data_IF_270076179085
#
_entry.id   IF_270076179085
#
_cell.length_a   1.000
_cell.length_b   1.000
_cell.length_c   1.000
_cell.angle_alpha   90.00
_cell.angle_beta   90.00
_cell.angle_gamma   90.00
#
_symmetry.space_group_name_H-M   'P 1'
#
loop_
_entity.id
_entity.type
_entity.pdbx_description
1 polymer ?
#
# COMPACT_ATOMS: atom_id res chain seq x y z
N UNK A 1 -4.36 3.67 -15.24
CA UNK A 1 -2.93 3.32 -14.20
C UNK A 1 -3.00 2.14 -13.80
N UNK A 2 -1.90 1.53 -13.30
CA UNK A 2 -1.66 0.44 -12.49
C UNK A 2 -0.95 0.81 -11.32
N UNK A 3 -1.94 0.79 -10.05
CA UNK A 3 -0.95 1.46 -8.94
C UNK A 3 -1.24 0.72 -7.65
N UNK A 4 0.04 0.66 -7.41
CA UNK A 4 0.59 -0.10 -6.02
C UNK A 4 0.14 0.62 -5.01
N UNK A 5 -1.20 0.30 -3.66
CA UNK A 5 -1.79 1.07 -2.75
C UNK A 5 -1.46 0.77 -1.37
N UNK A 6 0.17 0.90 -0.76
CA UNK A 6 0.64 0.70 -0.02
C UNK A 6 0.24 1.40 1.44
N UNK A 7 -1.06 0.93 1.73
CA UNK A 7 -1.79 1.90 3.20
C UNK A 7 -2.05 0.87 4.06
N UNK A 8 -3.06 1.71 5.19
CA UNK A 8 -3.82 0.75 6.24
C UNK A 8 -5.21 0.28 5.79
N UNK A 9 -5.88 -0.59 6.94
CA UNK A 9 -6.89 -1.21 6.06
C UNK A 9 -7.70 -0.98 7.15
N UNK A 10 -8.76 -0.87 7.41
CA UNK A 10 -10.00 -1.08 8.35
C UNK A 10 -11.32 -1.29 7.52
N UNK A 11 -11.78 -2.33 8.59
CA UNK A 11 -13.46 -3.39 8.79
C UNK A 11 -14.05 -2.34 8.65
N UNK A 12 -14.59 -1.58 9.44
CA UNK A 12 -15.10 -0.38 9.82
C UNK A 12 -14.69 1.31 9.79
N UNK A 13 -15.37 1.56 8.62
CA UNK A 13 -15.10 2.87 7.93
C UNK A 13 -14.49 3.32 6.63
N UNK A 14 -13.83 3.64 6.12
CA UNK A 14 -13.27 4.51 4.86
C UNK A 14 -12.03 5.00 5.18
N UNK A 15 -10.88 4.74 5.19
CA UNK A 15 -9.80 5.18 5.96
C UNK A 15 -8.64 4.21 5.09
N UNK A 16 -7.35 4.98 4.64
CA UNK A 16 -6.34 4.36 4.07
C UNK A 16 -7.09 3.47 2.90
N UNK A 17 -6.50 2.12 2.56
CA UNK A 17 -6.97 1.37 1.71
C UNK A 17 -8.70 1.06 1.58
N UNK A 18 -9.47 1.10 2.21
CA UNK A 18 -11.00 0.90 2.65
C UNK A 18 -11.42 1.96 2.28
N UNK A 19 -11.03 3.37 1.70
CA UNK A 19 -11.17 4.48 1.19
C UNK A 19 -10.72 4.92 -0.38
N UNK A 20 -9.30 4.39 -0.44
CA UNK A 20 -8.41 4.52 -1.52
C UNK A 20 -9.20 3.34 -2.85
N UNK A 21 -9.35 2.79 -2.54
CA UNK A 21 -9.45 1.20 -3.67
C UNK A 21 -10.55 1.11 -4.89
N UNK A 22 -11.52 1.51 -3.87
CA UNK A 22 -13.10 1.14 -4.59
C UNK A 22 -13.14 2.75 -5.76
N UNK A 23 -12.76 4.17 -5.20
CA UNK A 23 -12.71 4.88 -6.24
C UNK A 23 -12.32 4.86 -7.30
N UNK A 24 -10.70 4.59 -7.14
CA UNK A 24 -9.91 4.00 -7.86
C UNK A 24 -10.10 3.38 -9.11
N UNK A 25 -10.72 1.89 -8.94
CA UNK A 25 -11.12 0.88 -9.52
C UNK A 25 -12.28 1.74 -10.40
N UNK A 26 -13.08 2.15 -9.04
CA UNK A 26 -14.73 2.71 -10.37
C UNK A 26 -14.18 4.01 -11.11
N UNK A 27 -12.92 4.73 -11.13
CA UNK A 27 -12.45 5.77 -11.95
C UNK A 27 -12.10 4.90 -13.61
N UNK A 28 -11.52 3.67 -13.26
CA UNK A 28 -11.28 2.69 -14.29
C UNK A 28 -9.66 2.13 -13.97
N UNK A 29 -9.16 2.44 -12.89
CA UNK A 29 -7.39 2.24 -13.00
C UNK A 29 -7.46 0.49 -12.30
N UNK A 30 -6.24 -0.22 -12.40
CA UNK A 30 -6.08 -1.36 -12.40
C UNK A 30 -5.70 -1.39 -10.62
N UNK A 31 -6.00 -1.58 -9.33
CA UNK A 31 -5.27 -1.39 -7.60
C UNK A 31 -5.37 -2.36 -6.91
N UNK A 32 -3.50 -2.56 -6.80
CA UNK A 32 -3.25 -3.72 -5.99
C UNK A 32 -3.10 -3.38 -5.06
N UNK A 33 -3.62 -3.62 -3.99
CA UNK A 33 -3.49 -3.11 -2.37
C UNK A 33 -2.53 -4.23 -1.61
N UNK A 34 -1.93 -2.91 -0.38
CA UNK A 34 -1.00 -3.90 0.56
C UNK A 34 -1.57 -3.21 1.65
N UNK A 35 -1.82 -4.03 2.50
CA UNK A 35 -2.36 -3.35 3.57
C UNK A 35 -1.20 -3.32 4.60
N UNK A 36 -1.45 -1.96 5.49
CA UNK A 36 0.41 -2.09 6.57
C UNK A 36 -0.60 -2.38 7.52
N UNK A 37 -1.42 -2.73 8.28
CA UNK A 37 -2.23 -2.74 9.28
C UNK A 37 -3.70 -3.41 8.93
N UNK A 38 -4.71 -4.50 9.42
CA UNK A 38 -5.64 -4.72 9.71
C UNK A 38 -6.77 -4.36 10.71
N UNK A 39 -6.85 -3.67 10.96
CA UNK A 39 -7.58 -2.64 11.83
C UNK A 39 -9.79 -3.06 11.83
N UNK A 40 -10.19 -2.94 13.36
CA UNK A 40 -11.46 -2.90 13.10
C UNK A 40 -11.81 -1.86 13.27
N UNK A 41 -11.14 -0.30 13.13
CA UNK A 41 -11.40 0.76 12.78
C UNK A 41 -10.48 1.59 12.85
N UNK A 42 -10.85 2.69 13.01
CA UNK A 42 -9.43 4.01 12.72
C UNK A 42 -9.18 4.41 13.88
N UNK A 43 -7.51 4.43 14.77
CA UNK A 43 -7.51 4.59 15.59
C UNK A 43 -7.37 5.80 16.67
N UNK A 44 -8.48 6.75 15.95
CA UNK A 44 -8.88 8.18 16.24
C UNK A 44 -10.11 7.84 17.22
N UNK A 45 -10.53 6.73 17.11
CA UNK A 45 -11.56 6.24 18.59
C UNK A 45 -11.31 5.69 19.84
N UNK A 46 -9.75 6.24 19.98
CA UNK A 46 -9.01 5.55 21.29
C UNK A 46 -9.00 4.11 21.35
N UNK A 47 -9.33 3.08 20.79
CA UNK A 47 -9.40 1.51 21.02
C UNK A 47 -9.48 0.78 19.27
N UNK A 48 -8.80 0.00 19.28
CA UNK A 48 -9.12 -0.65 18.39
C UNK A 48 -8.31 -2.37 18.39
N UNK A 49 -9.39 -2.93 17.18
CA UNK A 49 -8.69 -4.48 17.37
C UNK A 49 -7.94 -4.88 16.12
N UNK A 50 -7.36 -5.93 15.81
CA UNK A 50 -6.38 -6.11 14.91
C UNK A 50 -5.14 -5.76 14.81
N UNK A 51 -4.46 -6.79 13.88
CA UNK A 51 -3.21 -6.38 13.67
C UNK A 51 -2.26 -5.58 13.05
N UNK A 52 -1.05 -5.37 13.42
CA UNK A 52 -0.27 -4.72 12.36
C UNK A 52 0.42 -5.55 11.87
N UNK A 53 0.72 -5.17 10.08
CA UNK A 53 1.24 -6.79 9.44
C UNK A 53 2.88 -6.12 9.60
N UNK A 54 3.95 -7.53 9.57
CA UNK A 54 5.05 -7.55 10.13
C UNK A 54 5.64 -6.79 8.96
N UNK A 55 7.20 -5.85 8.83
CA UNK A 55 7.46 -5.80 7.73
C UNK A 55 7.94 -6.74 6.59
N UNK A 56 8.31 -7.63 7.13
CA UNK A 56 8.44 -9.19 6.33
C UNK A 56 7.24 -9.42 5.88
N UNK A 57 6.09 -9.25 6.28
CA UNK A 57 5.29 -10.08 5.03
C UNK A 57 4.61 -9.12 4.39
N UNK A 58 4.88 -7.22 4.71
CA UNK A 58 4.66 -6.63 3.62
C UNK A 58 5.86 -6.91 2.36
N UNK A 59 7.02 -7.19 2.69
CA UNK A 59 8.22 -7.00 1.70
C UNK A 59 7.71 -9.00 0.73
N UNK A 60 7.70 -9.82 1.52
CA UNK A 60 7.17 -10.85 0.90
C UNK A 60 6.04 -10.38 -0.14
N UNK A 61 5.52 -10.10 0.13
CA UNK A 61 3.71 -9.65 -0.84
C UNK A 61 4.60 -8.80 -1.97
N UNK A 62 5.33 -7.70 -1.93
CA UNK A 62 6.08 -6.92 -2.67
C UNK A 62 7.43 -8.13 -3.59
N UNK A 63 7.84 -8.87 -2.88
CA UNK A 63 8.61 -10.02 -3.67
C UNK A 63 7.42 -11.04 -4.66
N UNK A 64 6.66 -11.17 -4.47
CA UNK A 64 5.66 -11.91 -4.95
C UNK A 64 5.16 -11.02 -6.21
N UNK A 65 4.65 -10.02 -6.05
CA UNK A 65 4.14 -9.43 -7.20
C UNK A 65 5.56 -8.88 -8.45
N UNK A 66 6.74 -8.31 -7.69
CA UNK A 66 8.06 -8.99 -8.62
C UNK A 66 8.07 -9.83 -9.66
N UNK A 67 8.01 -11.09 -8.76
CA UNK A 67 8.08 -12.66 -9.45
C UNK A 67 6.99 -12.53 -10.64
N UNK A 68 5.79 -11.89 -10.49
CA UNK A 68 5.59 -11.78 -11.11
C UNK A 68 5.57 -11.26 -12.86
N UNK A 69 6.55 -10.29 -12.66
CA UNK A 69 7.22 -9.45 -13.64
C UNK A 69 5.90 -8.04 -13.76
N UNK A 70 5.33 -7.62 -12.51
CA UNK A 70 4.14 -6.79 -12.50
C UNK A 70 5.39 -5.17 -12.10
N UNK A 71 6.08 -5.09 -12.16
CA UNK A 71 7.47 -3.87 -11.29
C UNK A 71 7.12 -3.20 -12.81
N UNK A 72 7.35 -3.32 -13.87
CA UNK A 72 7.58 -2.41 -15.13
C UNK A 72 6.25 -1.88 -15.25
N UNK A 73 5.43 -2.64 -14.95
CA UNK A 73 3.74 -1.92 -15.11
C UNK A 73 3.36 -1.03 -14.41
N UNK A 74 3.88 -0.97 -12.67
CA UNK A 74 3.73 -0.26 -12.15
C UNK A 74 3.65 1.64 -12.78
N UNK A 75 2.68 2.07 -12.41
CA UNK A 75 2.56 3.63 -12.90
C UNK A 75 2.54 4.50 -12.11
N UNK A 76 2.46 4.27 -10.86
CA UNK A 76 2.35 5.07 -9.61
C UNK A 76 2.46 4.34 -8.12
N UNK A 77 2.70 4.60 -7.04
CA UNK A 77 2.73 4.06 -5.93
C UNK A 77 2.27 4.91 -5.34
N UNK A 78 1.04 4.60 -4.61
CA UNK A 78 0.46 5.47 -3.10
C UNK A 78 0.58 4.51 -2.22
N UNK A 79 1.15 5.53 -1.06
CA UNK A 79 1.63 5.10 0.47
C UNK A 79 0.84 6.42 1.20
N UNK A 80 0.33 5.53 2.31
CA UNK A 80 0.01 6.41 3.31
C UNK A 80 0.15 5.62 4.47
N UNK A 81 -0.81 6.00 5.58
CA UNK A 81 -0.06 5.33 6.92
C UNK A 81 0.73 3.96 7.37
N UNK A 82 1.35 3.66 8.17
CA UNK A 82 2.11 2.49 7.64
C UNK A 82 2.90 2.06 8.65
N UNK A 83 2.19 2.47 10.10
CA UNK A 83 2.27 1.46 11.12
C UNK A 83 3.37 1.92 12.19
N UNK A 84 4.66 2.06 11.28
CA UNK A 84 6.05 1.80 11.86
C UNK A 84 7.23 1.92 11.16
N UNK A 85 8.10 2.21 11.95
CA UNK A 85 9.14 2.86 10.75
C UNK A 85 9.64 1.93 9.85
N UNK A 86 9.48 0.45 10.13
CA UNK A 86 9.99 -0.63 9.46
C UNK A 86 9.36 -0.67 7.98
N UNK A 87 8.21 -0.51 8.47
CA UNK A 87 7.13 -0.49 7.19
C UNK A 87 7.79 0.82 6.64
N UNK A 88 7.96 1.81 6.92
CA UNK A 88 8.62 3.18 6.02
C UNK A 88 9.72 2.37 5.33
N UNK A 89 10.99 2.13 6.11
CA UNK A 89 11.87 1.69 5.03
C UNK A 89 11.55 0.47 4.34
N UNK A 90 10.71 -0.37 4.66
CA UNK A 90 10.23 -1.17 3.62
C UNK A 90 9.40 -0.71 2.05
N UNK A 91 9.11 0.03 2.33
CA UNK A 91 8.16 1.04 1.34
C UNK A 91 9.11 1.88 0.58
N UNK A 92 10.08 2.82 1.37
CA UNK A 92 11.10 3.23 0.29
C UNK A 92 12.08 2.02 -0.49
N UNK A 93 12.58 1.09 -0.26
CA UNK A 93 13.37 -0.09 -0.59
C UNK A 93 12.15 -0.19 -2.16
N UNK A 94 11.06 -0.21 -1.60
CA UNK A 94 9.68 -0.65 -2.56
C UNK A 94 9.82 0.44 -3.96
N UNK A 95 9.03 1.40 -3.60
CA UNK A 95 9.30 2.46 -4.54
C UNK A 95 10.91 2.77 -5.32
N UNK A 96 11.89 2.31 -4.46
CA UNK A 96 13.26 2.17 -5.58
C UNK A 96 13.09 1.29 -6.21
N UNK A 97 12.95 0.03 -5.99
CA UNK A 97 12.74 -1.51 -7.01
C UNK A 97 11.73 -0.84 -8.05
N UNK A 98 10.80 -0.03 -7.90
CA UNK A 98 9.88 0.37 -8.78
C UNK A 98 10.27 1.04 -9.69
N UNK A 99 10.91 2.16 -9.08
CA UNK A 99 11.62 3.21 -10.38
C UNK A 99 12.37 2.45 -11.02
N UNK A 100 13.14 1.59 -10.31
CA UNK A 100 14.35 1.28 -10.99
C UNK A 100 13.76 0.41 -12.50
N UNK A 101 12.97 -0.23 -12.13
CA UNK A 101 11.72 -1.28 -13.25
C UNK A 101 11.58 -0.07 -14.35
N UNK A 102 10.87 1.18 -13.69
CA UNK A 102 10.07 2.13 -14.20
C UNK A 102 10.45 3.06 -14.03
N UNK A 103 11.37 3.83 -14.71
CA UNK A 103 12.03 5.33 -14.07
C UNK A 103 10.58 6.43 -14.15
N UNK A 104 9.48 6.23 -15.01
CA UNK A 104 8.55 7.06 -15.42
C UNK A 104 7.58 6.67 -13.93
N UNK A 105 7.41 5.97 -13.14
CA UNK A 105 6.14 5.22 -12.50
C UNK A 105 6.56 6.58 -10.96
N UNK A 106 4.99 7.47 -10.88
CA UNK A 106 4.71 8.21 -9.72
C UNK A 106 4.95 8.05 -8.20
N UNK A 107 5.48 8.13 -7.35
CA UNK A 107 5.39 7.95 -5.81
C UNK A 107 4.86 9.29 -5.58
N UNK A 108 3.66 8.95 -4.76
CA UNK A 108 2.64 9.71 -3.90
C UNK A 108 2.56 9.04 -2.33
N UNK A 109 2.87 10.24 -1.43
CA UNK A 109 2.38 10.01 -0.12
C UNK A 109 1.20 10.70 0.60
N UNK A 110 0.03 9.75 0.53
CA UNK A 110 -1.14 10.66 1.43
C UNK A 110 -0.85 10.66 2.64
N UNK A 111 -0.74 11.89 3.28
CA UNK A 111 -0.57 12.56 4.76
C UNK A 111 -2.01 13.14 5.27
#
# INVERSE_FOLDING_TARGET
MNILSIQSHVAYGHVGNSAAVFPLQRAGHEVWPIHTVNFSNHTGYGDWGGPMIPASDVTSIIDGIEKRGAFPQIDAILSGYQGGADIADAIVETVRRIKAANPKALSLIHI
#
